data_IF_752032850140
#
_entry.id   IF_752032850140
#
_cell.length_a   1.000
_cell.length_b   1.000
_cell.length_c   1.000
_cell.angle_alpha   90.00
_cell.angle_beta   90.00
_cell.angle_gamma   90.00
#
_symmetry.space_group_name_H-M   'P 1'
#
loop_
_entity.id
_entity.type
_entity.pdbx_description
1 polymer ?
#
# COMPACT_ATOMS: atom_id res chain seq x y z
N UNK A 1 -10.86 -9.48 -11.89
CA UNK A 1 -12.13 -8.59 -11.43
C UNK A 1 -11.98 -7.76 -10.17
N UNK A 2 -11.45 -6.72 -10.67
CA UNK A 2 -11.84 -5.35 -9.28
C UNK A 2 -12.66 -5.37 -8.75
N UNK A 3 -12.72 -5.08 -7.35
CA UNK A 3 -13.92 -5.48 -6.42
C UNK A 3 -13.86 -3.79 -5.71
N UNK A 4 -12.80 -2.96 -5.38
CA UNK A 4 -13.54 -1.81 -4.73
C UNK A 4 -11.69 -1.57 -4.30
N UNK A 5 -11.87 -0.60 -3.25
CA UNK A 5 -10.67 -0.23 -2.42
C UNK A 5 -10.47 -0.98 -0.86
N UNK A 6 -9.45 -1.77 -1.32
CA UNK A 6 -9.05 -2.60 -0.19
C UNK A 6 -8.81 -1.49 1.07
N UNK A 7 -7.66 -0.82 0.55
CA UNK A 7 -6.83 0.17 2.11
C UNK A 7 -5.92 1.40 1.31
N UNK A 8 -5.88 2.25 1.93
CA UNK A 8 -5.22 3.39 1.76
C UNK A 8 -3.65 3.94 2.66
N UNK A 9 -2.61 3.36 2.38
CA UNK A 9 -1.43 3.65 2.94
C UNK A 9 -0.88 4.76 2.60
N UNK A 10 -0.84 5.69 3.82
CA UNK A 10 -0.34 7.16 4.05
C UNK A 10 1.27 7.12 4.47
N UNK A 11 2.24 7.51 4.13
CA UNK A 11 3.56 7.69 4.54
C UNK A 11 3.05 9.19 5.48
N UNK A 12 4.31 8.59 6.70
CA UNK A 12 4.25 9.97 7.40
C UNK A 12 5.31 10.19 8.31
N UNK A 13 6.12 11.06 8.92
CA UNK A 13 7.30 11.20 9.38
C UNK A 13 7.43 10.80 10.63
N UNK A 14 6.53 10.80 11.45
CA UNK A 14 5.99 10.58 12.88
C UNK A 14 4.87 10.00 13.17
N UNK A 15 5.17 8.53 13.38
CA UNK A 15 4.11 7.62 13.83
C UNK A 15 3.20 8.08 14.76
N UNK A 16 3.82 8.24 15.87
CA UNK A 16 3.21 8.51 17.09
C UNK A 16 2.54 10.06 16.71
N UNK A 17 2.91 10.79 16.91
CA UNK A 17 2.25 12.03 16.42
C UNK A 17 1.19 12.00 15.88
N UNK A 18 1.43 10.99 14.59
CA UNK A 18 0.49 11.11 13.35
C UNK A 18 -0.86 10.11 14.10
N UNK A 19 -0.57 8.99 14.43
CA UNK A 19 -2.03 7.97 15.13
C UNK A 19 -2.79 9.51 15.99
N UNK A 20 -1.91 10.28 16.95
CA UNK A 20 -2.65 10.48 17.69
C UNK A 20 -3.34 11.56 17.32
N UNK A 21 -3.21 12.46 15.91
CA UNK A 21 -3.52 13.13 15.17
C UNK A 21 -4.95 12.44 14.36
N UNK A 22 -4.77 11.09 14.00
CA UNK A 22 -5.73 10.70 13.39
C UNK A 22 -6.98 9.93 14.16
N UNK A 23 -6.58 9.85 15.36
CA UNK A 23 -7.49 9.38 16.17
C UNK A 23 -8.35 10.54 17.09
N UNK A 24 -7.91 11.80 16.56
CA UNK A 24 -8.97 12.88 17.13
C UNK A 24 -9.90 13.33 15.73
N UNK A 25 -9.13 12.83 14.39
CA UNK A 25 -9.69 13.50 13.20
C UNK A 25 -11.13 12.45 12.56
N UNK A 26 -10.34 11.25 13.13
CA UNK A 26 -11.64 9.79 12.91
C UNK A 26 -12.72 9.83 14.27
N UNK A 27 -12.41 10.08 15.18
CA UNK A 27 -13.31 9.63 15.94
C UNK A 27 -13.00 8.44 17.09
N UNK A 28 -12.07 7.61 16.70
CA UNK A 28 -11.90 6.44 16.68
C UNK A 28 -10.27 6.16 17.39
N UNK A 29 -9.91 5.03 17.77
CA UNK A 29 -8.37 4.76 18.39
C UNK A 29 -7.78 3.85 17.51
N UNK A 30 -6.39 3.87 17.22
CA UNK A 30 -5.36 2.86 16.18
C UNK A 30 -5.88 1.67 16.63
N UNK A 31 -6.33 0.55 15.67
CA UNK A 31 -6.20 -0.27 15.41
C UNK A 31 -5.31 -1.37 16.18
N UNK A 32 -4.40 -1.11 15.61
CA UNK A 32 -2.89 -2.10 15.98
C UNK A 32 -2.11 -1.22 15.22
N UNK A 33 -0.72 -1.77 15.65
CA UNK A 33 0.81 -1.12 15.65
C UNK A 33 1.33 -2.39 15.11
N UNK A 34 2.08 -2.21 14.38
CA UNK A 34 3.34 -3.32 14.00
C UNK A 34 4.77 -2.45 13.56
N UNK A 35 5.93 -3.34 13.89
CA UNK A 35 6.79 -3.01 13.08
C UNK A 35 7.45 -4.42 11.95
N UNK A 36 7.51 -3.71 10.79
CA UNK A 36 8.34 -4.78 10.04
C UNK A 36 9.46 -4.47 9.89
N UNK A 37 10.86 -4.46 10.40
CA UNK A 37 11.79 -4.41 10.57
C UNK A 37 12.53 -4.65 9.38
N UNK A 38 12.51 -6.05 8.30
CA UNK A 38 12.69 -6.92 6.85
C UNK A 38 12.28 -5.42 6.22
N UNK A 39 10.98 -4.92 6.19
CA UNK A 39 10.77 -3.99 5.20
C UNK A 39 11.15 -2.30 5.40
N UNK A 40 11.98 -2.25 6.86
CA UNK A 40 12.46 -0.63 7.18
C UNK A 40 10.91 -0.45 7.35
N UNK A 41 9.77 -0.27 8.21
CA UNK A 41 9.01 0.48 8.21
C UNK A 41 7.94 0.45 9.64
N UNK A 42 7.25 1.25 9.93
CA UNK A 42 6.46 1.15 11.59
C UNK A 42 5.26 1.41 10.49
N UNK A 43 4.31 0.60 11.35
CA UNK A 43 2.61 0.95 10.64
C UNK A 43 1.86 0.78 11.84
N UNK A 44 0.67 1.67 11.79
CA UNK A 44 -0.78 1.38 12.12
C UNK A 44 -1.77 1.68 11.26
N UNK A 45 -2.67 0.68 12.32
CA UNK A 45 -4.05 0.67 11.42
C UNK A 45 -5.07 0.99 11.88
N UNK A 46 -5.75 1.65 11.24
CA UNK A 46 -7.28 2.28 11.54
C UNK A 46 -8.05 1.36 10.66
N UNK A 47 -8.97 0.41 11.40
CA UNK A 47 -9.79 -0.64 10.35
C UNK A 47 -11.33 0.00 10.66
N UNK A 48 -12.00 0.09 9.72
CA UNK A 48 -13.46 -0.05 9.43
C UNK A 48 -14.25 -0.87 8.76
N UNK A 49 -15.51 -1.32 8.93
CA UNK A 49 -16.11 -2.21 7.91
C UNK A 49 -15.67 -3.00 7.03
N UNK A 50 -15.61 -2.00 5.85
CA UNK A 50 -15.16 -1.97 4.71
C UNK A 50 -13.84 -2.00 3.87
N UNK A 51 -13.10 -1.40 4.83
CA UNK A 51 -11.72 -0.88 4.88
C UNK A 51 -10.75 -0.32 5.42
N UNK A 52 -9.43 -0.20 5.11
CA UNK A 52 -8.50 0.52 6.71
C UNK A 52 -7.96 1.58 5.87
N UNK A 53 -7.45 2.33 6.40
CA UNK A 53 -5.88 3.59 6.19
C UNK A 53 -4.63 2.92 7.37
N UNK A 54 -3.84 2.77 6.97
CA UNK A 54 -2.79 2.47 7.33
C UNK A 54 -1.15 3.50 7.09
N UNK A 55 -1.41 3.66 8.64
CA UNK A 55 -0.27 4.96 8.15
C UNK A 55 1.12 3.92 8.19
N UNK A 56 2.12 4.47 7.73
CA UNK A 56 3.23 3.98 7.70
C UNK A 56 4.63 5.22 7.69
N UNK A 57 5.42 4.84 8.52
CA UNK A 57 7.13 5.78 8.91
C UNK A 57 8.03 4.87 8.57
N UNK A 58 9.30 5.11 8.39
CA UNK A 58 10.41 4.80 8.25
C UNK A 58 10.89 4.14 9.64
N UNK A 59 11.38 2.70 9.77
CA UNK A 59 12.06 2.47 10.45
C UNK A 59 13.45 2.23 10.28
N UNK A 60 14.19 3.36 10.30
CA UNK A 60 15.83 2.98 10.18
C UNK A 60 15.81 4.46 8.80
N UNK A 61 16.81 4.28 8.38
CA UNK A 61 16.98 5.22 6.80
C UNK A 61 17.12 4.78 5.82
N UNK A 62 16.70 3.39 5.75
CA UNK A 62 16.74 2.46 4.04
C UNK A 62 15.01 2.11 4.27
N UNK A 63 15.00 1.45 2.91
CA UNK A 63 13.77 0.88 2.52
C UNK A 63 12.62 1.89 2.04
N UNK A 64 11.41 1.18 1.79
CA UNK A 64 10.76 1.95 0.75
C UNK A 64 10.15 3.15 0.81
N UNK A 65 9.58 3.16 2.02
CA UNK A 65 9.38 4.28 3.16
C UNK A 65 10.39 5.50 2.93
N UNK A 66 11.16 5.35 4.08
CA UNK A 66 12.29 6.26 4.10
C UNK A 66 12.83 6.80 2.90
N UNK A 67 12.63 6.06 1.11
CA UNK A 67 12.81 6.47 -0.07
C UNK A 67 11.76 7.60 -0.21
N UNK A 68 10.54 7.07 0.17
CA UNK A 68 8.84 7.66 -0.68
C UNK A 68 9.41 9.11 0.79
N UNK A 69 9.72 8.80 1.67
CA UNK A 69 9.79 10.45 2.62
C UNK A 69 10.45 11.24 2.31
N UNK A 70 12.32 10.82 1.52
CA UNK A 70 12.88 11.55 1.27
C UNK A 70 12.61 12.51 -0.39
N UNK A 71 11.89 11.56 -1.22
CA UNK A 71 11.51 12.28 -2.49
C UNK A 71 10.60 12.90 -2.80
N UNK A 72 9.11 12.20 -1.81
CA UNK A 72 7.91 13.30 -2.47
C UNK A 72 6.99 13.86 -0.75
N UNK A 73 8.27 13.75 0.81
CA UNK A 73 7.57 13.97 1.96
C UNK A 73 6.06 12.92 2.15
N UNK A 74 5.47 13.47 2.91
CA UNK A 74 3.94 12.69 3.80
C UNK A 74 3.48 12.84 2.34
N UNK A 75 2.24 11.93 2.84
CA UNK A 75 1.21 11.75 1.81
C UNK A 75 0.57 10.57 1.41
N UNK A 76 -0.31 10.34 0.91
CA UNK A 76 -0.65 9.38 0.36
C UNK A 76 0.26 8.17 -0.60
N UNK A 77 0.84 7.31 -0.06
CA UNK A 77 1.98 6.14 -0.79
C UNK A 77 1.20 5.42 -1.46
N UNK A 78 0.04 4.65 -1.77
CA UNK A 78 -0.44 3.86 -2.14
C UNK A 78 -1.92 3.74 -2.18
N UNK A 79 -2.74 3.07 -2.97
CA UNK A 79 -3.81 2.53 -2.85
C UNK A 79 -3.93 1.23 -3.20
N UNK A 80 -4.32 0.60 -2.27
CA UNK A 80 -4.46 -1.13 -2.66
C UNK A 80 -6.01 -1.61 -2.97
N UNK A 81 -6.41 -2.26 -4.35
CA UNK A 81 -7.45 -2.13 -4.77
C UNK A 81 -7.64 -4.03 -4.77
N UNK A 82 -8.61 -4.17 -4.19
CA UNK A 82 -9.01 -5.39 -4.20
C UNK A 82 -9.26 -6.03 -5.70
N UNK A 83 -8.90 -6.93 -5.64
CA UNK A 83 -9.40 -8.06 -6.56
C UNK A 83 -9.45 -9.77 -6.19
N UNK A 84 -10.39 -10.19 -6.89
CA UNK A 84 -11.35 -11.80 -6.47
C UNK A 84 -9.81 -12.73 -6.88
N UNK A 85 -9.13 -12.49 -8.20
CA UNK A 85 -8.20 -13.70 -8.52
C UNK A 85 -7.23 -12.40 -8.92
N UNK A 86 -6.27 -12.49 -8.17
CA UNK A 86 -4.61 -11.58 -8.23
C UNK A 86 -3.82 -12.38 -9.58
N UNK A 87 -4.00 -14.04 -9.58
CA UNK A 87 -3.08 -14.23 -11.27
C UNK A 87 -3.66 -14.29 -12.02
N UNK A 88 -5.45 -14.21 -12.42
CA UNK A 88 -5.69 -13.82 -13.20
C UNK A 88 -5.91 -12.21 -13.69
N UNK A 89 -6.40 -11.08 -12.91
CA UNK A 89 -6.02 -9.99 -13.09
C UNK A 89 -4.69 -9.27 -13.69
N UNK A 90 -3.46 -10.27 -12.90
CA UNK A 90 -2.15 -9.85 -13.18
C UNK A 90 -2.26 -9.86 -15.03
N UNK A 91 -2.75 -11.35 -15.31
CA UNK A 91 -2.73 -12.05 -16.62
C UNK A 91 -3.50 -10.77 -17.55
N UNK A 92 -4.56 -10.58 -17.61
CA UNK A 92 -5.42 -9.26 -18.09
C UNK A 92 -4.50 -7.91 -17.88
N UNK A 93 -3.92 -7.60 -16.99
CA UNK A 93 -3.41 -6.48 -17.37
C UNK A 93 -2.43 -6.52 -18.07
N UNK A 94 -1.74 -7.75 -18.20
CA UNK A 94 -0.59 -8.06 -18.96
C UNK A 94 -0.83 -7.94 -20.28
N UNK A 95 -1.69 -8.42 -20.95
CA UNK A 95 -2.39 -8.47 -22.08
C UNK A 95 -2.72 -7.38 -22.61
N UNK A 96 -2.92 -6.39 -21.50
CA UNK A 96 -3.25 -5.32 -21.73
C UNK A 96 -2.27 -4.29 -22.32
N UNK A 97 -1.23 -4.54 -21.88
CA UNK A 97 -0.15 -4.22 -22.46
C UNK A 97 0.46 -2.86 -20.57
N UNK A 98 -0.28 -3.73 -19.67
CA UNK A 98 -0.50 -2.58 -18.24
C UNK A 98 1.46 -2.78 -17.88
N UNK A 99 2.05 -1.80 -17.48
CA UNK A 99 3.30 -1.83 -16.89
C UNK A 99 2.92 -2.05 -14.99
N UNK A 100 3.35 -3.15 -14.93
CA UNK A 100 3.37 -4.25 -13.31
C UNK A 100 4.69 -4.15 -12.95
N UNK A 101 4.86 -3.91 -11.60
CA UNK A 101 5.75 -4.30 -10.60
C UNK A 101 5.56 -5.38 -9.88
N UNK A 102 6.59 -6.05 -9.85
CA UNK A 102 6.17 -7.35 -8.72
C UNK A 102 5.70 -8.62 -9.26
N UNK A 103 5.34 -8.08 -11.05
CA UNK A 103 5.31 -8.86 -12.00
C UNK A 103 6.51 -10.33 -12.24
N UNK A 104 5.99 -11.65 -11.69
CA UNK A 104 7.03 -12.66 -12.42
C UNK A 104 7.17 -12.85 -13.29
N UNK A 105 5.96 -12.82 -14.43
CA UNK A 105 6.17 -13.00 -15.85
C UNK A 105 5.11 -13.87 -16.01
N UNK A 106 4.53 -14.57 -17.08
CA UNK A 106 3.92 -15.56 -17.66
C UNK A 106 4.68 -17.10 -17.26
N UNK A 107 3.19 -17.50 -16.77
CA UNK A 107 4.13 -18.76 -16.30
C UNK A 107 4.75 -19.28 -14.80
N UNK A 108 4.77 -18.26 -13.86
CA UNK A 108 5.46 -17.98 -13.03
C UNK A 108 4.40 -17.69 -11.99
N UNK A 109 4.57 -18.73 -10.72
CA UNK A 109 4.02 -17.96 -9.68
C UNK A 109 3.84 -16.63 -8.96
N UNK A 110 2.74 -15.90 -8.65
CA UNK A 110 3.11 -14.79 -7.94
C UNK A 110 3.41 -15.25 -6.58
N UNK A 111 4.57 -14.53 -5.89
CA UNK A 111 4.97 -14.87 -4.95
C UNK A 111 5.22 -13.36 -3.56
N UNK A 112 5.05 -12.40 -4.20
CA UNK A 112 4.79 -11.45 -3.57
C UNK A 112 4.11 -10.50 -3.27
N UNK A 113 4.37 -9.15 -3.28
CA UNK A 113 3.48 -7.62 -3.64
C UNK A 113 3.67 -7.31 -4.91
N UNK A 114 2.18 -7.04 -6.30
CA UNK A 114 2.27 -6.44 -7.01
C UNK A 114 1.52 -5.79 -7.66
N UNK A 115 2.06 -4.32 -8.22
CA UNK A 115 1.66 -3.50 -8.01
C UNK A 115 1.55 -2.66 -9.53
N UNK A 116 0.30 -2.16 -9.97
CA UNK A 116 0.62 -0.88 -10.85
C UNK A 116 1.44 -0.15 -10.88
N UNK A 117 2.26 0.62 -11.96
CA UNK A 117 3.34 1.15 -12.06
C UNK A 117 2.56 2.96 -11.92
N UNK A 118 2.99 3.68 -11.01
CA UNK A 118 2.16 4.61 -10.94
C UNK A 118 2.42 5.86 -12.66
N UNK A 119 3.14 5.47 -13.27
CA UNK A 119 3.44 5.94 -14.74
C UNK A 119 2.13 5.67 -15.95
N UNK A 120 1.26 4.67 -15.25
CA UNK A 120 0.12 4.02 -16.10
C UNK A 120 -1.19 4.46 -15.64
N UNK A 121 -0.91 5.34 -14.07
CA UNK A 121 -2.50 5.86 -13.47
C UNK A 121 -2.51 7.51 -12.85
N UNK A 122 -1.15 8.05 -13.60
CA UNK A 122 -0.67 9.45 -13.12
C UNK A 122 -0.45 9.83 -12.15
N UNK A 123 0.70 9.23 -11.37
CA UNK A 123 1.29 8.83 -10.15
C UNK A 123 0.88 8.53 -9.11
N UNK A 124 -0.40 7.73 -9.66
CA UNK A 124 -0.68 7.07 -8.34
C UNK A 124 -0.38 5.20 -8.12
N UNK A 125 0.58 5.05 -7.07
CA UNK A 125 1.30 3.34 -6.90
C UNK A 125 0.05 2.54 -6.71
N UNK A 126 -0.89 1.14 -7.16
CA UNK A 126 -1.76 0.63 -6.91
C UNK A 126 -1.37 -0.59 -6.67
N UNK A 127 -1.27 -1.30 -5.57
CA UNK A 127 -1.27 -2.51 -4.76
C UNK A 127 -2.67 -3.23 -5.54
N UNK A 128 -2.07 -4.48 -5.90
CA UNK A 128 -3.06 -5.52 -6.08
C UNK A 128 -3.52 -6.62 -4.81
N UNK A 129 -4.64 -6.87 -4.32
CA UNK A 129 -4.65 -7.77 -3.25
C UNK A 129 -5.84 -8.52 -3.37
N UNK A 130 -5.36 -9.88 -3.09
CA UNK A 130 -7.02 -10.58 -3.34
C UNK A 130 -7.76 -10.55 -2.23
N UNK A 131 -9.17 -10.78 -2.24
CA UNK A 131 -9.70 -10.33 -1.09
C UNK A 131 -10.93 -11.43 -0.88
#
# INVERSE_FOLDING_TARGET
MFKGVDHIVVAVKDIDAAVGRYETVYGTKCSERRDNEAAGMKMAFFRFPDSYVELVSNLGDKGPIAKRLADLGEGVHLVAMKVDDLEKTVAELREKGIRLVGDPGPGNPIKGQVFVHPSVTGGVLTQLVQR
#
